data_IF_393424871121
#
_entry.id   IF_393424871121
#
_cell.length_a   1.000
_cell.length_b   1.000
_cell.length_c   1.000
_cell.angle_alpha   90.00
_cell.angle_beta   90.00
_cell.angle_gamma   90.00
#
_symmetry.space_group_name_H-M   'P 1'
#
loop_
_entity.id
_entity.type
_entity.pdbx_description
1 polymer ?
#
# COMPACT_ATOMS: atom_id res chain seq x y z
N UNK A 1 -33.07 16.58 -4.75
CA UNK A 1 -31.99 18.03 -3.55
C UNK A 1 -32.52 17.69 -2.30
N UNK A 2 -31.25 17.47 -1.39
CA UNK A 2 -30.03 17.93 -1.87
C UNK A 2 -29.75 16.28 -0.90
N UNK A 3 -28.00 15.62 -1.81
CA UNK A 3 -27.30 14.56 -1.29
C UNK A 3 -25.85 15.18 -1.07
N UNK A 4 -25.66 15.41 -0.23
CA UNK A 4 -24.46 16.91 -0.66
C UNK A 4 -23.45 17.16 0.40
N UNK A 5 -23.23 15.74 1.12
CA UNK A 5 -21.98 15.66 2.25
C UNK A 5 -21.78 14.48 3.02
N UNK A 6 -22.22 13.18 2.07
CA UNK A 6 -21.90 11.74 2.41
C UNK A 6 -20.51 11.63 1.52
N UNK A 7 -19.72 11.06 2.42
CA UNK A 7 -18.03 11.31 1.66
C UNK A 7 -18.36 9.79 0.82
N UNK A 8 -17.93 10.11 -0.56
CA UNK A 8 -17.38 8.87 -1.23
C UNK A 8 -16.64 7.89 -0.57
N UNK A 9 -17.16 6.86 -0.07
CA UNK A 9 -16.95 5.81 0.35
C UNK A 9 -15.67 4.81 -0.86
N UNK A 10 -14.89 5.05 -1.12
CA UNK A 10 -14.17 4.09 -2.28
C UNK A 10 -13.33 2.61 -1.40
N UNK A 11 -14.56 1.99 -1.50
CA UNK A 11 -14.14 0.22 -0.75
C UNK A 11 -13.50 -0.24 -1.17
N UNK A 12 -13.17 -0.22 -2.82
CA UNK A 12 -12.39 -1.71 -3.59
C UNK A 12 -11.80 -0.99 -4.52
N UNK A 13 -10.64 -1.91 -5.17
CA UNK A 13 -10.30 -1.51 -6.57
C UNK A 13 -8.73 -0.32 -6.17
N UNK A 14 -7.74 -0.60 -7.30
CA UNK A 14 -6.51 0.19 -6.70
C UNK A 14 -6.81 2.12 -6.42
N UNK A 15 -7.77 2.48 -7.07
CA UNK A 15 -7.96 4.21 -6.63
C UNK A 15 -8.13 3.84 -4.77
N UNK A 16 -9.19 2.87 -4.48
CA UNK A 16 -9.16 2.91 -2.45
C UNK A 16 -7.99 2.40 -2.12
N UNK A 17 -7.37 1.43 -2.60
CA UNK A 17 -6.40 1.49 -2.14
C UNK A 17 -5.32 2.65 -2.14
N UNK A 18 -4.75 3.30 -2.75
CA UNK A 18 -4.24 4.51 -2.99
C UNK A 18 -4.48 5.32 -2.09
N UNK A 19 -5.87 5.80 -1.81
CA UNK A 19 -7.02 6.67 -1.07
C UNK A 19 -6.35 6.18 0.53
N UNK A 20 -6.35 4.75 0.46
CA UNK A 20 -6.30 4.27 1.85
C UNK A 20 -4.81 4.55 2.57
N UNK A 21 -4.12 4.71 1.42
CA UNK A 21 -3.00 4.90 1.77
C UNK A 21 -2.65 5.90 2.58
N UNK A 22 -2.93 6.98 1.54
CA UNK A 22 -2.89 8.20 1.80
C UNK A 22 -3.43 8.94 2.64
N UNK A 23 -4.73 8.22 3.04
CA UNK A 23 -5.50 9.00 3.94
C UNK A 23 -5.49 8.38 5.67
N UNK A 24 -4.74 7.29 5.25
CA UNK A 24 -4.78 6.53 6.74
C UNK A 24 -3.39 6.45 7.43
N UNK A 25 -2.49 5.52 6.34
CA UNK A 25 -0.83 4.91 7.01
C UNK A 25 0.01 6.21 6.65
N UNK A 26 -0.53 7.06 5.83
CA UNK A 26 0.40 8.53 5.71
C UNK A 26 0.45 9.60 6.30
N UNK A 27 -0.84 9.42 6.87
CA UNK A 27 -1.80 10.70 7.98
C UNK A 27 -0.88 9.91 9.37
N UNK A 28 -0.83 8.65 9.85
CA UNK A 28 -0.04 8.29 10.95
C UNK A 28 1.41 8.50 11.07
N UNK A 29 2.00 8.14 9.79
CA UNK A 29 3.46 8.06 9.53
C UNK A 29 4.02 9.55 9.61
N UNK A 30 3.16 10.56 9.30
CA UNK A 30 3.10 11.94 9.28
C UNK A 30 3.52 12.72 10.41
N UNK A 31 2.12 12.25 11.19
CA UNK A 31 2.18 13.10 12.95
C UNK A 31 2.57 11.86 13.70
N UNK A 32 3.67 10.61 12.91
CA UNK A 32 4.69 10.33 14.22
C UNK A 32 5.72 10.68 13.61
N UNK A 33 6.19 11.18 12.58
CA UNK A 33 7.67 12.35 12.28
C UNK A 33 7.48 13.62 12.52
N UNK A 34 6.35 13.94 12.59
CA UNK A 34 5.70 15.54 13.59
C UNK A 34 6.23 15.58 15.13
N UNK A 35 5.63 14.41 15.23
CA UNK A 35 6.34 13.95 16.77
C UNK A 35 7.22 13.89 17.33
N UNK A 36 8.55 12.98 16.62
CA UNK A 36 9.82 13.12 16.32
C UNK A 36 10.49 14.54 16.26
N UNK A 37 9.79 15.44 15.45
CA UNK A 37 11.04 16.90 14.73
C UNK A 37 10.77 17.71 15.92
N UNK A 38 9.16 17.33 16.38
CA UNK A 38 8.56 18.68 17.79
C UNK A 38 9.83 18.25 19.04
N UNK A 39 9.43 16.93 19.80
CA UNK A 39 10.96 16.50 20.67
C UNK A 39 12.30 16.56 20.21
N UNK A 40 12.90 17.08 19.16
CA UNK A 40 14.12 17.46 18.84
C UNK A 40 14.27 19.24 19.27
N UNK A 41 13.10 19.39 18.53
CA UNK A 41 13.26 21.03 18.37
C UNK A 41 13.07 21.73 20.10
N UNK A 42 11.93 21.06 20.58
CA UNK A 42 12.10 21.18 22.02
C UNK A 42 13.01 21.20 22.87
N UNK A 43 13.84 20.04 23.28
CA UNK A 43 14.84 19.36 24.03
C UNK A 43 16.27 19.96 23.22
N UNK A 44 15.86 20.42 22.07
CA UNK A 44 17.65 21.01 21.23
C UNK A 44 17.35 22.65 21.83
N UNK A 45 16.23 23.32 21.52
CA UNK A 45 15.87 24.71 22.39
C UNK A 45 16.26 24.65 23.87
N UNK A 46 15.14 23.58 24.65
CA UNK A 46 15.87 23.57 25.77
C UNK A 46 16.95 23.90 26.89
N UNK A 47 17.80 23.02 25.98
CA UNK A 47 19.33 23.49 26.08
C UNK A 47 20.00 23.97 25.51
N UNK A 48 19.97 24.70 24.31
CA UNK A 48 20.75 25.78 24.14
C UNK A 48 20.13 26.76 24.44
N UNK A 49 18.66 27.42 25.16
CA UNK A 49 18.44 28.70 25.98
C UNK A 49 18.90 29.04 27.02
N UNK A 50 19.73 27.83 27.26
CA UNK A 50 20.12 27.67 28.95
C UNK A 50 21.76 28.19 28.49
N UNK A 51 22.25 28.13 27.28
CA UNK A 51 23.93 28.31 26.95
C UNK A 51 24.30 30.05 27.09
N UNK A 52 25.06 30.02 26.77
CA UNK A 52 26.07 31.84 26.76
C UNK A 52 26.08 32.28 25.31
N UNK A 53 25.89 33.00 24.61
CA UNK A 53 26.24 34.05 23.78
C UNK A 53 26.94 35.39 24.00
N UNK A 54 27.48 35.86 23.41
CA UNK A 54 28.42 37.18 23.41
C UNK A 54 27.30 38.32 23.89
N UNK A 55 25.62 37.78 23.73
CA UNK A 55 25.09 38.70 23.60
C UNK A 55 23.98 38.55 24.59
N UNK A 56 24.85 37.35 25.25
CA UNK A 56 23.46 36.72 27.15
C UNK A 56 23.23 35.62 26.47
N UNK A 57 22.06 35.29 26.77
CA UNK A 57 21.34 33.69 27.44
C UNK A 57 21.16 33.63 25.81
N UNK A 58 21.53 31.96 25.92
CA UNK A 58 20.89 31.42 24.05
C UNK A 58 19.78 31.56 23.54
N UNK A 59 19.36 31.24 22.40
CA UNK A 59 18.63 31.68 21.63
C UNK A 59 17.87 29.92 21.34
N UNK A 60 16.90 30.28 20.55
CA UNK A 60 15.77 28.81 20.01
C UNK A 60 16.78 28.54 18.78
N UNK A 61 17.52 27.23 18.84
CA UNK A 61 18.46 26.56 17.75
C UNK A 61 17.37 26.67 16.50
N UNK A 62 16.39 25.72 16.85
CA UNK A 62 15.30 25.38 15.47
C UNK A 62 13.96 26.45 16.23
N UNK A 63 13.55 26.70 15.25
CA UNK A 63 12.19 27.13 14.58
C UNK A 63 11.04 25.74 13.90
N UNK A 64 10.30 26.45 14.16
CA UNK A 64 9.46 24.78 13.42
C UNK A 64 8.29 24.02 14.72
N UNK A 65 7.26 23.16 14.19
CA UNK A 65 7.27 22.27 15.10
C UNK A 65 6.84 20.95 14.82
N UNK A 66 7.43 20.33 13.62
CA UNK A 66 6.81 19.21 12.55
C UNK A 66 8.10 19.00 11.65
N UNK A 67 8.23 17.50 11.33
CA UNK A 67 9.32 17.73 10.36
C UNK A 67 9.02 18.20 8.87
N UNK A 68 8.20 19.03 8.66
CA UNK A 68 8.10 19.81 7.88
C UNK A 68 8.18 21.13 7.90
N UNK A 69 8.16 21.65 9.07
CA UNK A 69 8.50 22.88 9.65
C UNK A 69 10.14 23.63 10.05
N UNK A 70 10.89 21.78 10.35
CA UNK A 70 11.93 22.43 11.56
C UNK A 70 12.84 22.90 10.31
N UNK A 71 13.52 24.19 10.79
CA UNK A 71 14.45 24.80 10.48
C UNK A 71 15.24 25.23 11.43
N UNK A 72 16.86 25.65 11.04
CA UNK A 72 17.30 26.43 11.73
C UNK A 72 17.08 27.75 12.30
N UNK A 73 16.61 28.60 13.35
CA UNK A 73 16.09 29.46 13.71
C UNK A 73 16.93 30.88 13.28
N UNK A 74 15.88 31.62 12.19
CA UNK A 74 16.61 32.73 11.56
C UNK A 74 17.75 33.72 12.28
N UNK A 75 17.19 33.74 13.24
CA UNK A 75 18.21 34.35 14.07
C UNK A 75 19.95 34.04 14.33
N UNK A 76 20.03 32.57 14.31
CA UNK A 76 21.28 31.67 14.34
C UNK A 76 21.58 31.67 13.11
N UNK A 77 20.98 31.53 11.83
CA UNK A 77 21.34 30.92 10.50
C UNK A 77 21.58 32.89 10.01
N UNK A 78 21.66 33.67 10.41
CA UNK A 78 22.30 35.17 10.26
C UNK A 78 23.37 35.68 11.35
N UNK A 79 23.46 34.93 12.25
CA UNK A 79 24.84 34.92 13.22
C UNK A 79 24.95 33.80 13.41
N UNK A 80 25.95 32.67 13.36
CA UNK A 80 25.86 32.00 13.49
C UNK A 80 27.16 31.80 14.96
N UNK A 81 27.74 33.27 15.16
CA UNK A 81 28.34 33.39 16.61
C UNK A 81 27.49 33.23 17.63
N UNK A 82 26.15 33.21 17.63
CA UNK A 82 25.31 32.75 18.46
C UNK A 82 24.86 31.33 19.06
N UNK A 83 25.48 30.43 18.20
CA UNK A 83 25.21 29.09 18.58
C UNK A 83 26.02 29.23 19.76
N UNK A 84 25.37 29.26 20.75
CA UNK A 84 26.15 28.65 22.66
C UNK A 84 26.63 27.04 22.58
N UNK A 85 27.99 27.04 23.20
CA UNK A 85 28.19 25.71 23.24
C UNK A 85 28.59 25.47 24.61
N UNK A 86 28.61 26.42 25.62
CA UNK A 86 29.08 26.51 26.84
C UNK A 86 27.96 26.98 27.50
N UNK A 87 27.97 26.87 28.84
CA UNK A 87 26.89 27.24 29.83
C UNK A 87 27.33 28.90 30.55
N UNK A 88 28.49 29.20 30.54
CA UNK A 88 28.86 30.20 30.90
C UNK A 88 29.80 30.80 29.88
N UNK A 89 30.45 30.71 28.92
CA UNK A 89 31.42 31.64 27.61
C UNK A 89 32.76 31.28 28.44
N UNK A 90 32.56 30.14 29.01
CA UNK A 90 34.40 29.96 29.07
C UNK A 90 35.22 29.51 27.77
N UNK A 91 36.31 30.29 27.19
CA UNK A 91 36.79 30.28 26.36
C UNK A 91 37.07 28.35 26.12
N UNK A 92 36.61 27.75 25.39
CA UNK A 92 37.00 26.45 24.91
C UNK A 92 36.01 25.69 25.48
N UNK A 93 35.15 25.86 26.52
CA UNK A 93 34.37 24.86 27.10
C UNK A 93 33.58 24.58 26.06
N UNK A 94 33.03 23.37 25.95
CA UNK A 94 32.03 22.61 24.86
C UNK A 94 30.90 21.45 26.00
N UNK A 95 30.77 21.73 27.09
CA UNK A 95 29.95 21.06 28.11
C UNK A 95 28.89 21.04 27.50
N UNK A 96 28.01 22.22 27.09
CA UNK A 96 26.17 22.55 26.30
C UNK A 96 26.39 21.60 25.07
N UNK A 97 27.54 21.79 24.12
CA UNK A 97 27.27 20.80 22.92
C UNK A 97 27.59 19.99 22.98
N UNK A 98 28.27 18.92 23.77
CA UNK A 98 28.22 17.74 24.19
C UNK A 98 27.00 17.23 24.99
N UNK A 99 25.98 18.01 25.78
CA UNK A 99 24.67 17.82 26.29
C UNK A 99 23.86 17.55 25.07
N UNK A 100 23.69 18.36 24.38
CA UNK A 100 23.12 18.63 22.92
C UNK A 100 23.16 17.13 22.10
N UNK A 101 24.29 16.92 22.17
CA UNK A 101 24.47 15.88 21.38
C UNK A 101 24.31 14.15 21.75
N UNK A 102 24.46 13.91 23.08
CA UNK A 102 23.71 13.00 23.88
C UNK A 102 22.16 12.86 23.95
N UNK A 103 21.49 14.11 23.62
CA UNK A 103 19.62 14.50 23.74
C UNK A 103 19.43 12.92 22.88
N UNK A 104 20.11 12.79 21.68
CA UNK A 104 19.45 11.59 20.78
C UNK A 104 19.50 10.09 21.27
N UNK A 105 19.91 10.02 22.90
CA UNK A 105 20.56 8.70 23.49
C UNK A 105 19.87 9.10 24.57
N UNK A 106 19.10 10.18 25.31
CA UNK A 106 18.51 10.17 26.59
C UNK A 106 16.98 10.22 26.53
N UNK A 107 16.29 9.98 27.52
CA UNK A 107 15.02 9.51 27.90
C UNK A 107 14.43 11.38 27.52
N UNK A 108 13.37 11.32 27.32
CA UNK A 108 12.28 12.59 26.65
C UNK A 108 12.36 13.41 28.01
N UNK A 109 12.14 12.83 28.90
CA UNK A 109 11.43 13.22 30.52
C UNK A 109 11.16 11.92 31.36
N UNK A 110 11.23 12.27 32.54
CA UNK A 110 10.91 11.32 33.54
C UNK A 110 9.67 10.61 32.88
N UNK A 111 8.48 11.29 32.89
CA UNK A 111 7.43 10.53 32.24
C UNK A 111 7.15 9.46 30.82
N UNK A 112 8.04 9.91 29.95
CA UNK A 112 8.56 9.67 28.85
C UNK A 112 9.85 8.67 28.77
N UNK A 113 10.03 7.63 28.98
CA UNK A 113 11.21 7.06 28.87
C UNK A 113 11.87 6.68 27.57
N UNK A 114 11.52 6.85 26.72
CA UNK A 114 12.04 6.29 25.55
C UNK A 114 12.62 8.23 25.37
N UNK A 115 13.79 7.48 24.02
CA UNK A 115 14.60 8.46 23.75
C UNK A 115 14.27 9.07 22.34
N UNK A 116 14.81 9.60 21.62
CA UNK A 116 14.69 10.59 20.47
C UNK A 116 14.75 9.41 19.04
N UNK A 117 16.14 8.92 19.49
CA UNK A 117 16.56 7.69 18.38
C UNK A 117 15.09 6.43 18.70
N UNK A 118 14.69 6.55 20.27
CA UNK A 118 13.86 4.74 20.05
C UNK A 118 12.00 5.26 19.46
N UNK A 119 12.15 6.61 19.45
CA UNK A 119 10.42 7.23 18.75
C UNK A 119 11.20 7.35 17.15
N UNK A 120 12.24 7.70 16.28
CA UNK A 120 12.44 7.40 15.25
C UNK A 120 12.48 6.05 14.83
N UNK A 121 12.77 5.29 15.44
CA UNK A 121 13.26 3.95 14.82
C UNK A 121 11.65 3.31 15.23
N UNK A 122 10.45 3.83 16.29
CA UNK A 122 9.07 3.46 16.35
C UNK A 122 8.43 3.67 14.89
N UNK A 123 8.59 4.93 13.90
CA UNK A 123 8.61 5.46 13.28
C UNK A 123 8.43 4.17 11.79
N UNK A 124 9.97 3.96 11.57
CA UNK A 124 10.31 3.18 10.88
C UNK A 124 9.74 1.61 10.93
N UNK A 125 10.16 0.98 12.27
CA UNK A 125 8.91 -0.22 12.57
C UNK A 125 7.49 0.02 11.85
N UNK A 126 6.53 0.78 12.13
CA UNK A 126 5.14 0.97 11.56
C UNK A 126 4.99 0.86 9.90
N UNK A 127 6.00 1.78 9.07
CA UNK A 127 5.85 1.70 7.94
C UNK A 127 6.61 0.49 7.27
N UNK A 128 7.51 -0.46 8.03
CA UNK A 128 7.85 -1.31 7.87
C UNK A 128 6.96 -2.65 7.96
N UNK A 129 6.07 -2.56 9.26
CA UNK A 129 4.40 -3.19 9.51
C UNK A 129 3.57 -3.38 8.32
N UNK A 130 3.18 -2.07 8.03
CA UNK A 130 2.79 -1.77 6.43
C UNK A 130 2.90 -2.17 5.77
N UNK A 131 3.87 -1.54 5.12
CA UNK A 131 4.85 -2.40 3.96
C UNK A 131 4.52 -3.76 4.14
N UNK A 132 4.95 -4.60 4.88
CA UNK A 132 5.06 -6.13 5.01
C UNK A 132 3.69 -6.48 4.97
N UNK A 133 2.72 -6.19 5.48
CA UNK A 133 0.97 -6.50 5.39
C UNK A 133 0.94 -6.18 4.27
N UNK A 134 1.37 -4.87 3.40
CA UNK A 134 0.01 -4.76 1.97
C UNK A 134 0.93 -5.77 1.33
N UNK A 135 2.19 -5.83 1.17
CA UNK A 135 2.81 -7.09 0.76
C UNK A 135 2.39 -8.09 0.70
N UNK A 136 2.17 -8.89 1.69
CA UNK A 136 1.42 -10.35 2.09
C UNK A 136 0.15 -10.11 1.16
N UNK A 137 -0.91 -9.11 1.86
CA UNK A 137 -2.43 -9.09 1.20
C UNK A 137 -2.63 -9.03 -0.25
N UNK A 138 -1.42 -8.30 -0.93
CA UNK A 138 -1.20 -8.65 -2.45
C UNK A 138 -0.98 -9.39 -2.97
N UNK A 139 -0.02 -10.34 -2.33
CA UNK A 139 0.23 -11.74 -2.47
C UNK A 139 -0.52 -13.05 -2.37
N UNK A 140 -1.73 -12.97 -0.98
CA UNK A 140 -2.75 -13.61 -1.01
C UNK A 140 -3.53 -13.35 -2.19
N UNK A 141 -4.24 -12.01 -2.48
CA UNK A 141 -5.30 -11.53 -3.53
C UNK A 141 -4.58 -12.06 -4.81
N UNK A 142 -3.40 -12.65 -5.40
CA UNK A 142 -3.48 -12.90 -6.61
C UNK A 142 -3.09 -13.90 -6.76
N UNK A 143 -2.61 -15.00 -5.59
CA UNK A 143 -2.86 -16.20 -5.50
C UNK A 143 -4.20 -16.52 -5.69
N UNK A 144 -5.05 -16.15 -5.02
CA UNK A 144 -6.50 -16.11 -5.50
C UNK A 144 -7.12 -15.91 -6.50
N UNK A 145 -6.53 -15.05 -7.09
CA UNK A 145 -7.00 -14.64 -8.29
C UNK A 145 -6.64 -16.10 -9.25
N UNK A 146 -5.49 -16.51 -9.85
CA UNK A 146 -5.27 -17.49 -10.05
C UNK A 146 -5.40 -18.59 -10.02
N UNK A 147 -5.68 -18.75 -8.94
CA UNK A 147 -6.35 -20.48 -8.47
C UNK A 147 -8.22 -20.11 -8.96
N UNK A 148 -8.76 -19.07 -9.15
CA UNK A 148 -10.41 -18.57 -9.71
C UNK A 148 -10.17 -19.44 -11.32
N UNK A 149 -8.98 -18.25 -11.91
CA UNK A 149 -8.99 -18.43 -13.39
C UNK A 149 -8.86 -19.90 -13.42
N UNK A 150 -7.60 -20.81 -12.79
CA UNK A 150 -7.38 -22.02 -13.12
C UNK A 150 -8.64 -22.77 -12.94
N UNK A 151 -9.40 -22.27 -11.82
CA UNK A 151 -10.97 -23.26 -11.97
C UNK A 151 -11.97 -22.82 -13.04
N UNK A 152 -12.03 -21.54 -13.37
CA UNK A 152 -12.38 -20.99 -14.27
C UNK A 152 -12.25 -21.93 -15.87
N UNK A 153 -10.78 -21.49 -15.96
CA UNK A 153 -10.64 -22.61 -17.19
C UNK A 153 -10.91 -24.37 -17.01
N UNK A 154 -10.64 -24.43 -15.80
CA UNK A 154 -11.40 -26.58 -15.53
C UNK A 154 -12.61 -26.66 -16.59
N UNK A 155 -13.82 -25.67 -15.59
CA UNK A 155 -15.42 -25.88 -15.81
C UNK A 155 -15.07 -25.04 -17.17
N UNK A 156 -15.11 -24.06 -17.88
CA UNK A 156 -15.27 -23.91 -19.12
C UNK A 156 -14.69 -23.99 -20.57
N UNK A 157 -13.13 -24.58 -20.40
CA UNK A 157 -12.49 -25.42 -20.68
C UNK A 157 -12.71 -26.34 -21.79
N UNK A 158 -13.16 -26.29 -22.99
CA UNK A 158 -14.06 -27.17 -24.04
C UNK A 158 -12.54 -28.20 -23.84
N UNK A 159 -12.96 -29.62 -24.04
CA UNK A 159 -11.90 -30.93 -24.56
C UNK A 159 -12.51 -30.76 -25.77
N UNK A 160 -11.23 -30.27 -26.53
CA UNK A 160 -11.26 -30.18 -28.05
C UNK A 160 -11.25 -31.92 -28.43
N UNK A 161 -11.23 -32.98 -27.90
CA UNK A 161 -10.94 -34.30 -28.15
C UNK A 161 -12.92 -34.87 -27.80
N UNK A 162 -12.89 -33.93 -26.79
CA UNK A 162 -14.80 -34.63 -26.33
C UNK A 162 -15.73 -34.04 -27.50
N UNK A 163 -15.08 -32.44 -27.95
CA UNK A 163 -15.83 -31.68 -28.98
C UNK A 163 -15.88 -32.62 -30.57
N UNK A 164 -14.40 -33.16 -30.86
CA UNK A 164 -14.21 -34.15 -31.83
C UNK A 164 -15.15 -35.25 -31.50
N UNK A 165 -14.89 -36.10 -30.97
CA UNK A 165 -15.79 -37.59 -30.87
C UNK A 165 -17.58 -37.27 -30.31
N UNK A 166 -17.65 -35.98 -30.06
CA UNK A 166 -19.00 -35.52 -30.35
C UNK A 166 -19.38 -35.02 -32.04
N UNK A 167 -18.40 -33.99 -32.34
CA UNK A 167 -18.41 -33.99 -34.28
C UNK A 167 -18.56 -35.17 -34.67
N UNK A 168 -17.29 -36.48 -34.51
CA UNK A 168 -17.83 -37.41 -35.32
C UNK A 168 -18.77 -37.96 -35.10
N UNK A 169 -19.37 -38.04 -33.95
CA UNK A 169 -20.44 -38.98 -34.05
C UNK A 169 -21.88 -38.25 -34.30
N UNK A 170 -21.94 -37.45 -34.46
CA UNK A 170 -22.87 -36.36 -35.35
C UNK A 170 -22.74 -36.76 -36.38
N UNK A 171 -21.43 -37.00 -37.35
CA UNK A 171 -21.24 -36.90 -38.86
C UNK A 171 -21.93 -38.26 -39.07
N UNK A 172 -21.49 -39.34 -38.12
CA UNK A 172 -22.04 -40.86 -38.48
C UNK A 172 -23.22 -41.12 -38.27
N UNK A 173 -23.94 -40.10 -37.30
CA UNK A 173 -25.97 -40.65 -37.06
C UNK A 173 -25.96 -39.59 -38.43
N UNK A 174 -25.81 -38.28 -39.11
CA UNK A 174 -25.92 -38.13 -40.09
C UNK A 174 -26.01 -39.02 -41.10
N UNK A 175 -25.03 -39.65 -41.40
CA UNK A 175 -24.70 -40.68 -42.31
C UNK A 175 -25.95 -41.68 -42.16
N UNK A 176 -25.95 -42.10 -40.97
CA UNK A 176 -26.29 -43.21 -40.62
C UNK A 176 -28.22 -42.64 -41.20
N UNK A 177 -28.93 -41.42 -40.66
CA UNK A 177 -29.75 -41.19 -40.96
C UNK A 177 -30.13 -41.34 -42.72
N UNK A 178 -28.96 -40.36 -43.42
CA UNK A 178 -29.03 -40.25 -44.98
C UNK A 178 -28.92 -41.76 -45.54
N UNK A 179 -28.75 -42.79 -45.05
CA UNK A 179 -29.22 -43.86 -45.64
C UNK A 179 -30.17 -44.87 -45.56
N UNK A 180 -30.59 -44.50 -43.79
CA UNK A 180 -31.97 -44.38 -43.70
C UNK A 180 -33.26 -44.29 -44.32
N UNK A 181 -32.63 -42.59 -44.84
CA UNK A 181 -33.86 -41.96 -45.77
C UNK A 181 -33.66 -42.34 -46.85
N UNK A 182 -32.16 -43.12 -47.71
CA UNK A 182 -32.17 -43.84 -48.98
C UNK A 182 -33.06 -44.64 -48.95
N UNK A 183 -32.99 -46.08 -48.13
CA UNK A 183 -33.75 -47.30 -48.26
C UNK A 183 -35.05 -47.04 -47.76
N UNK A 184 -35.53 -45.65 -47.13
CA UNK A 184 -37.03 -45.50 -47.36
C UNK A 184 -37.38 -45.23 -49.05
N UNK A 185 -36.55 -44.55 -49.32
CA UNK A 185 -36.97 -44.12 -50.91
C UNK A 185 -36.87 -45.32 -51.65
N UNK A 186 -36.00 -46.11 -51.88
CA UNK A 186 -36.16 -47.54 -52.03
C UNK A 186 -37.13 -48.43 -51.90
N UNK A 187 -37.70 -48.57 -50.70
CA UNK A 187 -39.04 -49.29 -50.36
C UNK A 187 -40.42 -48.33 -50.95
N UNK A 188 -40.17 -46.64 -50.91
CA UNK A 188 -41.46 -46.28 -51.84
C UNK A 188 -41.41 -46.54 -52.90
N UNK A 189 -40.25 -46.47 -53.60
CA UNK A 189 -40.11 -46.98 -55.10
C UNK A 189 -40.60 -48.27 -55.49
N UNK A 190 -40.43 -49.07 -54.69
CA UNK A 190 -40.64 -50.61 -54.59
C UNK A 190 -42.16 -50.71 -54.22
N UNK A 191 -42.40 -50.46 -53.71
CA UNK A 191 -44.33 -50.11 -53.31
C UNK A 191 -44.75 -49.46 -54.51
N UNK A 192 -44.39 -48.44 -55.52
CA UNK A 192 -44.98 -47.45 -56.42
C UNK A 192 -44.36 -48.66 -57.84
N UNK A 193 -43.58 -48.86 -57.46
CA UNK A 193 -43.19 -49.99 -58.76
C UNK A 193 -43.99 -51.35 -59.07
N UNK A 194 -44.19 -51.63 -57.74
CA UNK A 194 -45.23 -52.82 -57.56
C UNK A 194 -46.43 -52.56 -58.11
N UNK A 195 -46.60 -53.39 -59.43
CA UNK A 195 -47.68 -53.47 -59.97
C UNK A 195 -49.33 -53.81 -59.55
N UNK A 196 -50.14 -52.94 -59.61
CA UNK A 196 -51.40 -52.85 -59.11
C UNK A 196 -52.07 -53.66 -60.84
N UNK A 197 -51.88 -55.34 -60.59
CA UNK A 197 -52.13 -55.74 -61.03
C UNK A 197 -51.83 -57.43 -61.13
N UNK A 198 -51.65 -57.79 -59.97
CA UNK A 198 -52.01 -59.80 -60.35
C UNK A 198 -53.11 -59.93 -59.43
N UNK A 199 -54.13 -60.06 -59.67
CA UNK A 199 -55.33 -60.45 -59.28
C UNK A 199 -56.39 -59.88 -60.64
#
# INVERSE_FOLDING_TARGET
IDKGDDPLELESGELAGIVQARDRYMKEVRASLDHVASVLIDRVNELHRQGWTPQGSGYDFFEGDSAGTISVAYVIKNNPGLVATSYDGTVGDNSLANDIAALSEQAISEDDRRTINGLYDSVVAVVGTYSRTAKNMAANQQLICENLDTKRESIVGVNLDEEMVKLSQYQQSYQAAARMVKVVESLIQTVIDLPAGMY
#
